data_IF_550841397473
#
_entry.id   IF_550841397473
#
_cell.length_a   1.000
_cell.length_b   1.000
_cell.length_c   1.000
_cell.angle_alpha   90.00
_cell.angle_beta   90.00
_cell.angle_gamma   90.00
#
_symmetry.space_group_name_H-M   'P 1'
#
loop_
_entity.id
_entity.type
_entity.pdbx_description
1 polymer ?
#
# COMPACT_ATOMS: atom_id res chain seq x y z
N UNK A 1 -22.61 -32.35 -9.66
CA UNK A 1 -21.44 -31.00 -10.14
C UNK A 1 -20.35 -31.40 -9.63
N UNK A 2 -19.49 -32.09 -10.44
CA UNK A 2 -18.03 -32.88 -9.83
C UNK A 2 -17.44 -32.85 -10.90
N UNK A 3 -16.86 -32.09 -11.23
CA UNK A 3 -15.87 -32.26 -12.64
C UNK A 3 -14.97 -31.42 -12.46
N UNK A 4 -14.07 -30.16 -11.35
CA UNK A 4 -13.07 -29.73 -11.49
C UNK A 4 -12.15 -29.70 -10.23
N UNK A 5 -12.32 -31.30 -9.61
CA UNK A 5 -11.14 -31.40 -8.45
C UNK A 5 -10.05 -32.39 -9.06
N UNK A 6 -9.79 -32.51 -10.46
CA UNK A 6 -9.03 -33.17 -10.74
C UNK A 6 -7.98 -32.79 -12.25
N UNK A 7 -8.09 -31.12 -11.68
CA UNK A 7 -7.67 -30.47 -13.23
C UNK A 7 -6.84 -29.57 -12.27
N UNK A 8 -6.55 -29.70 -11.16
CA UNK A 8 -5.46 -28.30 -10.33
C UNK A 8 -4.41 -29.26 -9.84
N UNK A 9 -4.64 -30.47 -9.66
CA UNK A 9 -3.32 -31.68 -9.39
C UNK A 9 -2.54 -32.14 -10.64
N UNK A 10 -3.46 -32.46 -11.86
CA UNK A 10 -2.37 -32.37 -13.28
C UNK A 10 -1.81 -31.14 -13.33
N UNK A 11 -1.98 -29.58 -13.31
CA UNK A 11 -1.24 -28.92 -13.22
C UNK A 11 0.19 -29.02 -12.70
N UNK A 12 -0.17 -29.00 -11.25
CA UNK A 12 0.85 -29.26 -10.08
C UNK A 12 1.87 -30.96 -10.51
N UNK A 13 1.26 -31.41 -11.28
CA UNK A 13 2.18 -32.91 -11.17
C UNK A 13 2.58 -32.49 -12.67
N UNK A 14 2.30 -32.10 -13.85
CA UNK A 14 2.93 -31.49 -15.32
C UNK A 14 4.23 -30.95 -14.72
N UNK A 15 4.11 -29.46 -14.02
CA UNK A 15 5.15 -28.87 -13.55
C UNK A 15 6.55 -29.49 -13.04
N UNK A 16 6.20 -30.85 -12.77
CA UNK A 16 7.56 -31.53 -11.75
C UNK A 16 8.28 -32.47 -13.03
N UNK A 17 7.00 -32.90 -13.88
CA UNK A 17 7.93 -33.46 -15.03
C UNK A 17 8.72 -32.79 -16.60
N UNK A 18 8.35 -31.08 -16.80
CA UNK A 18 8.44 -30.70 -17.89
C UNK A 18 9.27 -29.02 -17.61
N UNK A 19 9.54 -29.16 -16.53
CA UNK A 19 10.89 -28.27 -16.09
C UNK A 19 12.60 -28.58 -16.46
N UNK A 20 12.81 -28.60 -17.48
CA UNK A 20 14.07 -29.10 -18.00
C UNK A 20 15.32 -28.50 -16.64
N UNK A 21 15.90 -29.15 -16.53
CA UNK A 21 17.54 -29.03 -15.63
C UNK A 21 17.89 -27.86 -16.20
N UNK A 22 17.65 -27.84 -17.70
CA UNK A 22 18.50 -26.73 -18.63
C UNK A 22 17.47 -24.92 -18.02
N UNK A 23 16.67 -25.07 -17.63
CA UNK A 23 16.13 -23.70 -17.19
C UNK A 23 16.86 -22.75 -16.08
N UNK A 24 18.39 -22.68 -15.82
CA UNK A 24 19.06 -22.84 -14.99
C UNK A 24 20.21 -21.93 -15.93
N UNK A 25 20.31 -21.32 -16.79
CA UNK A 25 21.00 -20.90 -18.06
C UNK A 25 20.31 -19.58 -17.93
N UNK A 26 21.74 -18.64 -17.47
CA UNK A 26 21.70 -17.11 -17.38
C UNK A 26 21.19 -16.40 -18.09
N UNK A 27 20.29 -16.40 -19.06
CA UNK A 27 20.02 -15.69 -19.63
C UNK A 27 18.44 -15.91 -20.75
N UNK A 28 17.27 -16.26 -19.73
CA UNK A 28 16.25 -16.01 -19.68
C UNK A 28 15.14 -14.77 -19.44
N UNK A 29 14.24 -14.90 -20.35
CA UNK A 29 14.26 -12.96 -20.76
C UNK A 29 12.88 -13.14 -19.48
N UNK A 30 12.43 -13.73 -18.89
CA UNK A 30 11.48 -13.33 -17.91
C UNK A 30 11.94 -13.22 -16.55
N UNK A 31 13.36 -13.41 -16.26
CA UNK A 31 14.51 -12.79 -14.57
C UNK A 31 13.76 -12.27 -13.75
N UNK A 32 12.65 -11.44 -14.18
CA UNK A 32 11.85 -10.75 -13.08
C UNK A 32 10.80 -11.19 -12.16
N UNK A 33 10.11 -11.98 -12.91
CA UNK A 33 8.85 -12.47 -12.14
C UNK A 33 8.70 -14.19 -11.66
N UNK A 34 10.21 -14.69 -11.56
CA UNK A 34 11.18 -15.49 -10.91
C UNK A 34 11.30 -14.62 -9.60
N UNK A 35 10.42 -15.07 -8.57
CA UNK A 35 10.58 -14.38 -7.51
C UNK A 35 11.94 -15.57 -6.80
N UNK A 36 12.98 -15.01 -7.36
CA UNK A 36 14.35 -15.31 -6.79
C UNK A 36 14.46 -16.60 -5.36
N UNK A 37 13.66 -17.76 -6.13
CA UNK A 37 14.19 -19.25 -5.60
C UNK A 37 15.56 -19.25 -6.29
N UNK A 38 16.88 -18.28 -5.58
CA UNK A 38 17.97 -18.87 -5.27
C UNK A 38 17.74 -20.14 -4.76
N UNK A 39 18.97 -20.82 -4.98
CA UNK A 39 18.55 -22.06 -3.90
C UNK A 39 18.85 -22.19 -3.11
N UNK A 40 17.44 -22.49 -1.78
CA UNK A 40 18.00 -22.87 -0.51
C UNK A 40 18.27 -24.18 -1.07
N UNK A 41 19.37 -24.61 -0.66
CA UNK A 41 20.23 -25.59 -0.91
C UNK A 41 18.92 -27.53 -0.47
N UNK A 42 18.03 -26.82 0.61
CA UNK A 42 17.50 -27.65 0.71
C UNK A 42 16.43 -26.72 2.00
N UNK A 43 14.74 -26.98 1.96
CA UNK A 43 14.33 -26.48 3.39
C UNK A 43 14.90 -27.16 4.35
N UNK A 44 15.33 -25.98 5.92
CA UNK A 44 16.04 -26.06 6.69
C UNK A 44 15.13 -26.64 7.61
N UNK A 45 14.38 -27.49 7.44
CA UNK A 45 13.09 -28.39 8.24
C UNK A 45 12.91 -29.59 7.28
N UNK A 46 12.09 -30.70 7.94
CA UNK A 46 11.63 -31.86 7.87
C UNK A 46 10.43 -31.87 6.93
N UNK A 47 10.37 -33.16 5.48
CA UNK A 47 9.55 -33.33 4.76
C UNK A 47 7.94 -33.25 5.87
N UNK A 48 7.78 -33.90 6.76
CA UNK A 48 6.23 -33.79 7.66
C UNK A 48 6.24 -32.36 7.88
N UNK A 49 7.43 -31.15 8.77
CA UNK A 49 6.97 -30.26 9.01
C UNK A 49 6.80 -29.14 7.41
N UNK A 50 7.30 -29.58 6.59
CA UNK A 50 7.10 -28.81 5.21
C UNK A 50 5.57 -29.19 4.77
N UNK A 51 4.85 -30.16 5.11
CA UNK A 51 3.43 -30.78 4.74
C UNK A 51 2.30 -29.77 5.52
N UNK A 52 3.26 -29.41 7.04
CA UNK A 52 2.29 -29.06 8.02
C UNK A 52 2.03 -27.62 7.58
N UNK A 53 3.07 -26.60 7.16
CA UNK A 53 3.25 -25.71 6.56
C UNK A 53 1.90 -25.65 5.50
N UNK A 54 2.05 -26.24 4.34
CA UNK A 54 1.58 -26.16 3.79
C UNK A 54 -0.04 -26.55 3.75
N UNK A 55 -0.21 -27.39 4.74
CA UNK A 55 -1.78 -27.15 5.24
C UNK A 55 -2.02 -26.42 5.73
N UNK A 56 -1.49 -25.67 6.68
CA UNK A 56 -1.80 -24.35 7.28
C UNK A 56 -1.71 -22.92 6.62
N UNK A 57 -1.02 -23.26 5.22
CA UNK A 57 -0.99 -22.33 4.66
C UNK A 57 -2.60 -22.19 4.00
N UNK A 58 -2.56 -23.30 3.48
CA UNK A 58 -4.12 -23.75 2.71
C UNK A 58 -5.46 -22.99 3.90
N UNK A 59 -5.25 -23.74 5.05
CA UNK A 59 -6.37 -23.29 6.15
C UNK A 59 -6.70 -21.93 6.14
N UNK A 60 -5.33 -21.14 6.29
CA UNK A 60 -5.29 -19.63 6.40
C UNK A 60 -5.81 -18.85 5.11
N UNK A 61 -5.54 -19.27 3.97
CA UNK A 61 -6.17 -18.44 2.69
C UNK A 61 -7.61 -19.07 2.31
N UNK A 62 -8.09 -20.78 2.71
CA UNK A 62 -9.46 -20.52 2.69
C UNK A 62 -10.12 -19.79 3.55
N UNK A 63 -9.86 -19.87 4.90
CA UNK A 63 -10.63 -18.74 5.55
C UNK A 63 -10.39 -17.16 5.53
N UNK A 64 -9.57 -16.68 4.74
CA UNK A 64 -9.82 -15.48 4.30
C UNK A 64 -10.74 -15.45 3.24
N UNK A 65 -10.03 -16.24 2.22
CA UNK A 65 -11.27 -16.48 1.26
C UNK A 65 -12.90 -16.73 1.27
N UNK A 66 -12.98 -17.69 2.28
CA UNK A 66 -14.60 -17.38 3.07
C UNK A 66 -14.98 -16.33 3.26
N UNK A 67 -14.18 -15.76 4.46
CA UNK A 67 -14.30 -14.09 5.40
C UNK A 67 -14.67 -13.08 4.32
N UNK A 68 -13.57 -13.37 3.34
CA UNK A 68 -14.02 -11.84 1.67
C UNK A 68 -15.48 -12.36 0.93
N UNK A 69 -15.45 -13.64 0.89
CA UNK A 69 -16.75 -14.31 -0.16
C UNK A 69 -18.36 -13.70 0.64
N UNK A 70 -18.17 -13.80 2.37
CA UNK A 70 -19.15 -13.19 3.38
C UNK A 70 -19.61 -12.28 3.11
N UNK A 71 -17.97 -11.10 3.13
CA UNK A 71 -18.38 -10.03 3.08
C UNK A 71 -18.95 -9.11 1.72
N UNK A 72 -18.48 -9.63 0.42
CA UNK A 72 -18.44 -9.44 -0.35
C UNK A 72 -20.16 -9.62 -0.93
N UNK A 73 -20.72 -10.32 -0.09
CA UNK A 73 -22.28 -11.35 -0.27
C UNK A 73 -22.95 -9.96 0.42
N UNK A 74 -22.61 -9.76 1.48
CA UNK A 74 -23.20 -8.27 2.42
C UNK A 74 -23.59 -7.57 1.98
N UNK A 75 -22.33 -7.11 1.46
CA UNK A 75 -22.18 -5.71 0.80
C UNK A 75 -22.13 -5.63 -0.76
N UNK A 76 -23.41 -6.77 -1.12
CA UNK A 76 -23.38 -7.14 -2.83
C UNK A 76 -24.34 -5.57 -3.11
N UNK A 77 -25.49 -5.18 -2.79
CA UNK A 77 -26.02 -4.12 -2.97
C UNK A 77 -25.48 -2.90 -3.25
N UNK A 78 -24.27 -2.55 -1.80
CA UNK A 78 -23.52 -1.67 -2.21
C UNK A 78 -22.52 -1.74 -3.78
N UNK A 79 -22.09 -2.57 -3.60
CA UNK A 79 -20.67 -2.84 -4.96
C UNK A 79 -22.00 -2.62 -6.14
N UNK A 80 -23.00 -3.28 -6.32
CA UNK A 80 -24.08 -2.96 -7.47
C UNK A 80 -23.96 -1.81 -7.66
N UNK A 81 -24.27 -0.63 -6.45
CA UNK A 81 -25.05 0.88 -6.30
C UNK A 81 -23.15 1.83 -7.40
N UNK A 82 -21.89 1.09 -6.64
CA UNK A 82 -20.41 1.59 -7.41
C UNK A 82 -20.36 1.13 -8.55
N UNK A 83 -20.96 0.39 -8.75
CA UNK A 83 -20.41 -0.54 -10.10
C UNK A 83 -21.83 0.30 -11.38
N UNK A 84 -22.68 0.70 -11.11
CA UNK A 84 -24.05 1.38 -12.16
C UNK A 84 -23.28 2.93 -12.18
N UNK A 85 -22.33 3.30 -11.16
CA UNK A 85 -21.88 4.78 -11.23
C UNK A 85 -21.00 4.84 -11.74
N UNK A 86 -20.15 3.84 -11.55
CA UNK A 86 -18.84 3.56 -12.16
C UNK A 86 -19.17 3.27 -14.51
N UNK A 87 -20.05 2.43 -14.75
CA UNK A 87 -20.59 2.83 -16.18
C UNK A 87 -20.94 4.23 -16.66
N UNK A 88 -21.79 5.22 -15.85
CA UNK A 88 -21.99 6.52 -16.34
C UNK A 88 -20.61 7.51 -16.03
N UNK A 89 -19.72 7.21 -15.09
CA UNK A 89 -18.70 8.06 -14.67
C UNK A 89 -17.26 7.38 -14.57
N UNK A 90 -16.42 7.36 -15.13
CA UNK A 90 -15.23 6.10 -15.60
C UNK A 90 -14.25 6.76 -14.02
N UNK A 91 -14.38 7.37 -13.40
CA UNK A 91 -13.70 8.32 -12.39
C UNK A 91 -14.83 8.42 -10.99
N UNK A 92 -14.27 7.68 -9.91
CA UNK A 92 -15.16 7.97 -8.83
C UNK A 92 -13.76 8.82 -7.64
N UNK A 93 -14.45 10.36 -7.61
CA UNK A 93 -14.13 11.05 -6.40
C UNK A 93 -14.41 10.62 -5.11
N UNK A 94 -13.67 11.26 -3.68
CA UNK A 94 -14.09 10.62 -2.43
C UNK A 94 -15.42 10.91 -2.15
N UNK A 95 -15.60 12.16 -2.21
CA UNK A 95 -17.07 12.64 -2.15
C UNK A 95 -18.59 11.62 -2.45
N UNK A 96 -18.34 11.17 -3.79
CA UNK A 96 -18.92 10.44 -4.56
C UNK A 96 -19.44 8.96 -4.14
N UNK A 97 -17.73 8.60 -3.15
CA UNK A 97 -17.74 6.90 -2.32
C UNK A 97 -18.51 7.30 -1.23
N UNK A 98 -18.68 8.60 -0.20
CA UNK A 98 -19.71 8.86 0.72
C UNK A 98 -20.92 9.09 0.54
N UNK A 99 -21.15 9.76 -0.68
CA UNK A 99 -22.57 10.16 -0.71
C UNK A 99 -22.96 8.18 -1.25
N UNK A 100 -22.57 7.42 -1.90
CA UNK A 100 -22.90 6.12 -2.26
C UNK A 100 -23.18 5.01 -1.14
N UNK A 101 -22.23 5.24 -0.10
CA UNK A 101 -22.10 3.84 0.77
C UNK A 101 -21.91 4.56 2.53
N UNK A 102 -21.98 6.05 2.37
CA UNK A 102 -22.08 6.90 3.69
C UNK A 102 -20.19 6.87 4.29
N UNK A 103 -20.52 7.69 5.40
CA UNK A 103 -18.50 7.79 5.61
C UNK A 103 -18.53 6.58 6.30
N UNK A 104 -17.11 6.06 6.67
CA UNK A 104 -16.46 4.81 6.64
C UNK A 104 -16.35 4.47 8.69
N UNK A 105 -16.78 3.41 8.72
CA UNK A 105 -17.35 3.41 10.26
C UNK A 105 -15.59 3.24 11.22
N UNK A 106 -14.94 3.57 10.50
CA UNK A 106 -13.57 3.59 11.01
C UNK A 106 -12.65 4.93 11.15
N UNK A 107 -12.24 5.31 12.32
CA UNK A 107 -11.72 6.50 12.31
C UNK A 107 -10.45 6.30 11.51
N UNK A 108 -10.01 7.33 10.57
CA UNK A 108 -9.07 7.51 9.51
C UNK A 108 -8.52 8.82 9.51
N UNK A 109 -7.12 8.47 10.40
CA UNK A 109 -6.45 9.80 10.09
C UNK A 109 -5.87 10.29 8.72
N UNK A 110 -7.04 11.33 7.93
CA UNK A 110 -6.33 11.59 6.40
C UNK A 110 -5.40 13.26 6.61
N UNK A 111 -5.03 14.03 7.93
CA UNK A 111 -4.38 14.89 8.12
C UNK A 111 -3.27 14.43 8.53
N UNK A 112 -2.05 14.91 7.82
CA UNK A 112 -0.82 14.94 8.69
C UNK A 112 -0.59 15.13 10.37
N UNK A 113 -1.22 15.89 10.54
CA UNK A 113 -1.52 16.49 11.86
C UNK A 113 -2.25 15.29 12.89
N UNK A 114 -3.25 15.10 12.52
CA UNK A 114 -3.64 13.73 12.98
C UNK A 114 -2.93 12.66 13.08
N UNK A 115 -2.03 11.82 12.36
CA UNK A 115 -1.08 11.22 12.18
C UNK A 115 0.19 11.73 13.37
N UNK A 116 0.59 12.50 13.75
CA UNK A 116 1.54 13.30 14.60
C UNK A 116 1.27 13.33 15.26
N UNK A 117 0.22 14.00 16.25
CA UNK A 117 -0.41 14.12 17.57
C UNK A 117 0.05 12.88 18.45
N UNK A 118 0.59 12.10 17.87
CA UNK A 118 0.93 10.77 18.94
C UNK A 118 2.19 10.82 19.39
N UNK A 119 3.15 11.27 18.72
CA UNK A 119 4.86 11.09 18.43
C UNK A 119 5.62 12.14 18.58
N UNK A 120 4.87 13.23 19.67
CA UNK A 120 5.66 14.12 20.07
C UNK A 120 6.52 15.33 19.35
N UNK A 121 5.61 16.09 18.34
CA UNK A 121 6.37 17.45 17.74
C UNK A 121 5.56 17.43 16.39
N UNK A 122 4.74 18.91 16.25
CA UNK A 122 4.29 18.82 14.94
C UNK A 122 5.37 19.57 14.27
N UNK A 123 6.34 20.25 14.84
CA UNK A 123 7.80 20.59 14.09
C UNK A 123 9.01 19.64 14.05
N UNK A 124 9.43 18.75 13.20
CA UNK A 124 10.49 18.28 13.26
C UNK A 124 11.52 19.18 13.67
N UNK A 125 12.55 18.35 14.87
CA UNK A 125 13.43 18.92 15.63
C UNK A 125 14.57 18.55 15.39
N UNK A 126 15.20 19.75 14.08
CA UNK A 126 16.18 19.49 12.78
C UNK A 126 17.55 20.27 13.61
N UNK A 127 17.68 20.12 15.59
CA UNK A 127 18.46 20.35 16.10
C UNK A 127 19.74 18.87 15.68
N UNK A 128 20.23 19.48 15.21
CA UNK A 128 21.97 18.74 14.99
C UNK A 128 22.99 18.53 15.65
N UNK A 129 23.12 17.39 16.00
CA UNK A 129 24.28 17.67 17.04
C UNK A 129 25.15 18.23 16.88
N UNK A 130 25.96 18.72 17.56
CA UNK A 130 27.32 19.61 17.52
C UNK A 130 28.07 19.54 16.36
N UNK A 131 28.51 18.68 15.92
CA UNK A 131 29.36 17.94 15.49
C UNK A 131 29.15 17.76 14.03
N UNK A 132 27.65 18.06 13.54
CA UNK A 132 27.16 17.74 12.77
C UNK A 132 26.37 19.20 12.08
N UNK A 133 26.48 20.63 12.98
CA UNK A 133 26.18 21.82 12.50
C UNK A 133 26.44 22.27 11.08
N UNK A 134 27.72 22.30 10.71
CA UNK A 134 27.91 22.34 8.77
C UNK A 134 27.09 21.69 7.78
N UNK A 135 26.44 20.80 8.26
CA UNK A 135 25.38 20.28 7.30
C UNK A 135 24.26 21.12 6.68
N UNK A 136 24.06 22.36 8.08
CA UNK A 136 23.13 23.18 7.60
C UNK A 136 23.51 24.30 6.88
N UNK A 137 22.77 23.74 5.36
CA UNK A 137 23.07 25.00 4.14
C UNK A 137 22.31 26.25 4.03
N UNK A 138 23.03 27.01 4.42
CA UNK A 138 23.17 28.61 3.76
C UNK A 138 24.49 28.94 3.73
N UNK A 139 25.18 29.32 2.83
CA UNK A 139 26.02 29.75 2.47
C UNK A 139 26.83 31.18 3.81
N UNK A 140 27.79 30.78 4.33
CA UNK A 140 28.03 31.91 4.81
C UNK A 140 29.13 33.12 4.35
N UNK A 141 28.74 33.92 4.08
CA UNK A 141 28.74 35.60 3.76
C UNK A 141 30.02 35.68 3.22
N UNK A 142 29.98 36.60 2.29
CA UNK A 142 30.70 37.54 1.46
C UNK A 142 30.88 38.25 0.19
N UNK A 143 29.50 38.93 0.02
CA UNK A 143 29.13 40.55 -1.02
C UNK A 143 29.36 40.54 -2.15
N UNK A 144 28.60 41.21 -3.49
CA UNK A 144 27.69 41.76 -2.84
C UNK A 144 26.73 42.53 -3.42
N UNK A 145 25.85 43.33 -2.93
CA UNK A 145 24.32 43.90 -3.41
C UNK A 145 23.34 43.81 -4.71
N UNK A 146 22.50 43.34 -4.14
CA UNK A 146 20.87 43.47 -5.26
C UNK A 146 20.02 43.41 -4.09
N UNK A 147 19.49 44.58 -3.35
CA UNK A 147 18.31 44.70 -3.18
C UNK A 147 17.07 44.30 -3.90
N UNK A 148 16.09 43.51 -3.39
CA UNK A 148 14.32 43.23 -3.95
C UNK A 148 13.96 44.55 -3.84
N UNK A 149 12.81 44.11 -4.65
CA UNK A 149 12.27 45.94 -5.07
C UNK A 149 10.86 45.96 -3.90
N UNK A 150 10.27 46.86 -3.49
CA UNK A 150 9.40 47.17 -2.38
C UNK A 150 8.17 46.03 -2.29
N UNK A 151 7.19 45.66 -2.50
CA UNK A 151 5.68 45.22 -1.89
C UNK A 151 5.12 44.69 -2.79
N UNK A 152 4.90 43.30 -2.07
CA UNK A 152 3.76 42.30 -2.23
C UNK A 152 3.53 41.09 -1.27
N UNK A 153 2.22 41.98 -0.75
CA UNK A 153 2.17 41.22 0.82
C UNK A 153 1.65 39.81 0.13
N UNK A 154 1.90 38.55 0.33
CA UNK A 154 0.81 37.30 0.14
C UNK A 154 -0.56 37.15 1.27
N UNK A 155 -1.67 37.10 0.71
CA UNK A 155 -3.01 37.04 1.36
C UNK A 155 -2.99 36.62 2.67
N UNK A 156 -3.23 37.13 3.77
CA UNK A 156 -3.84 36.61 4.84
C UNK A 156 -4.56 35.31 5.12
N UNK A 157 -5.10 34.51 5.98
CA UNK A 157 -5.88 33.33 5.97
C UNK A 157 -7.53 34.23 6.42
N UNK A 158 -8.72 33.80 5.68
CA UNK A 158 -9.79 34.35 5.98
C UNK A 158 -10.10 34.51 7.60
N UNK A 159 -9.95 35.39 8.17
CA UNK A 159 -10.02 35.82 9.52
C UNK A 159 -11.59 35.17 10.53
N UNK A 160 -11.77 34.15 10.71
CA UNK A 160 -13.04 34.08 11.36
C UNK A 160 -13.87 35.29 12.01
N UNK A 161 -14.94 35.97 11.56
CA UNK A 161 -15.50 36.64 12.21
C UNK A 161 -16.35 36.27 13.50
N UNK A 162 -16.18 36.09 14.74
CA UNK A 162 -17.02 35.90 15.58
C UNK A 162 -17.32 37.46 15.73
N UNK A 163 -18.91 37.52 15.08
CA UNK A 163 -19.94 38.17 15.60
C UNK A 163 -20.46 37.78 16.77
N UNK A 164 -20.73 38.49 17.98
CA UNK A 164 -21.18 38.49 18.34
C UNK A 164 -23.02 38.92 18.49
N UNK A 165 -23.62 37.81 18.55
CA UNK A 165 -25.25 38.32 19.40
C UNK A 165 -25.54 37.14 20.17
#
# INVERSE_FOLDING_TARGET
MARNLVRTDLYLQQCSSKIPDSCCSANCPFQAWCFRCEALVEKPFSKATAQLIEEEVRRLIGSVQERTLDLLTRCREQVDKVGRRLLGKEVLEWANMVELLRLRPFMENITYEELVEGTGGLEEDTALPEGLQGWRGGPAEGEPSLAPPPGEQPPGPPGSKLKHM
#
